data_IF_762171443968
#
_entry.id   IF_762171443968
#
_cell.length_a   1.000
_cell.length_b   1.000
_cell.length_c   1.000
_cell.angle_alpha   90.00
_cell.angle_beta   90.00
_cell.angle_gamma   90.00
#
_symmetry.space_group_name_H-M   'P 1'
#
loop_
_entity.id
_entity.type
_entity.pdbx_description
1 polymer ?
#
# COMPACT_ATOMS: atom_id res chain seq x y z
N UNK A 1 -42.51 7.60 9.78
CA UNK A 1 -41.89 6.72 9.27
C UNK A 1 -40.85 7.11 7.93
N UNK A 2 -41.20 8.55 7.46
CA UNK A 2 -40.29 9.16 6.45
C UNK A 2 -38.51 9.80 7.21
N UNK A 3 -38.48 10.30 8.02
CA UNK A 3 -37.30 10.51 9.06
C UNK A 3 -36.25 9.49 9.06
N UNK A 4 -37.11 8.12 9.37
CA UNK A 4 -35.83 7.51 9.63
C UNK A 4 -35.26 6.56 8.35
N UNK A 5 -35.61 6.86 6.98
CA UNK A 5 -35.19 6.39 5.95
C UNK A 5 -34.23 7.30 5.27
N UNK A 6 -34.16 8.33 5.46
CA UNK A 6 -33.23 9.42 5.23
C UNK A 6 -31.99 9.28 5.95
N UNK A 7 -31.91 9.08 6.97
CA UNK A 7 -30.76 8.58 8.19
C UNK A 7 -29.91 7.52 7.60
N UNK A 8 -30.32 6.40 7.21
CA UNK A 8 -30.03 5.07 6.47
C UNK A 8 -28.99 5.07 5.41
N UNK A 9 -29.51 5.86 4.26
CA UNK A 9 -29.11 6.55 3.00
C UNK A 9 -28.03 7.32 3.68
N UNK A 10 -28.14 8.45 4.01
CA UNK A 10 -26.76 8.75 4.39
C UNK A 10 -25.72 8.11 5.27
N UNK A 11 -25.64 6.82 5.62
CA UNK A 11 -24.94 6.14 6.38
C UNK A 11 -24.54 5.41 5.42
N UNK A 12 -25.26 4.75 4.29
CA UNK A 12 -24.27 4.23 3.73
C UNK A 12 -23.44 4.85 2.41
N UNK A 13 -23.73 5.89 2.15
CA UNK A 13 -23.07 6.65 1.16
C UNK A 13 -21.97 6.89 1.36
N UNK A 14 -21.67 7.10 2.85
CA UNK A 14 -20.27 7.27 3.50
C UNK A 14 -18.89 6.19 3.56
N UNK A 15 -19.58 4.94 3.35
CA UNK A 15 -19.29 3.55 3.46
C UNK A 15 -18.49 3.67 1.75
N UNK A 16 -18.96 4.04 0.63
CA UNK A 16 -19.19 4.02 -0.87
C UNK A 16 -17.54 5.16 -1.08
N UNK A 17 -17.12 5.95 -0.29
CA UNK A 17 -16.21 6.76 -0.94
C UNK A 17 -14.67 6.38 0.13
N UNK A 18 -15.02 5.27 1.15
CA UNK A 18 -13.90 4.92 1.75
C UNK A 18 -13.70 3.49 1.34
N UNK A 19 -14.03 3.22 0.17
CA UNK A 19 -13.48 1.70 -0.81
C UNK A 19 -11.93 1.68 -0.37
N UNK A 20 -11.36 0.80 0.66
CA UNK A 20 -10.03 0.64 0.76
C UNK A 20 -9.56 -0.25 -0.78
N UNK A 21 -8.67 0.60 -0.97
CA UNK A 21 -7.28 -0.23 -2.22
C UNK A 21 -7.48 -0.99 -2.19
N UNK A 22 -7.93 -2.15 -2.89
CA UNK A 22 -7.78 -3.44 -3.22
C UNK A 22 -6.09 -3.58 -2.59
N UNK A 23 -5.24 -2.74 -3.60
CA UNK A 23 -3.75 -3.08 -3.42
C UNK A 23 -3.23 -2.95 -1.77
N UNK A 24 -3.72 -2.06 -1.02
CA UNK A 24 -3.56 -1.88 0.75
C UNK A 24 -3.55 -3.83 1.24
N UNK A 25 -4.51 -4.17 0.70
CA UNK A 25 -4.76 -5.74 1.67
C UNK A 25 -3.61 -7.03 0.49
N UNK A 26 -3.15 -6.54 -0.64
CA UNK A 26 -2.08 -7.18 -1.11
C UNK A 26 -0.78 -7.46 -0.49
N UNK A 27 -0.26 -8.91 -0.14
CA UNK A 27 0.76 -8.92 0.91
C UNK A 27 2.17 -9.62 -0.69
N UNK A 28 2.59 -9.04 -0.62
CA UNK A 28 4.48 -9.25 -1.16
C UNK A 28 4.92 -10.84 -0.51
N UNK A 29 4.89 -11.56 -1.00
CA UNK A 29 5.50 -13.03 -0.54
C UNK A 29 6.70 -13.04 -1.31
N UNK A 30 7.35 -13.74 -0.62
CA UNK A 30 8.93 -14.50 -1.43
C UNK A 30 8.48 -14.97 -2.74
N UNK A 31 7.66 -15.87 -2.90
CA UNK A 31 7.35 -16.24 -4.45
C UNK A 31 7.01 -15.04 -5.57
N UNK A 32 6.22 -13.87 -4.91
CA UNK A 32 6.63 -12.47 -5.95
C UNK A 32 7.80 -11.77 -5.99
N UNK A 33 9.36 -12.06 -5.58
CA UNK A 33 10.01 -12.00 -5.38
C UNK A 33 11.06 -12.37 -6.84
N UNK A 34 11.96 -11.71 -7.43
CA UNK A 34 12.10 -11.89 -8.47
C UNK A 34 13.57 -13.04 -8.39
N UNK A 35 14.02 -14.15 -8.93
CA UNK A 35 14.67 -15.26 -8.88
C UNK A 35 16.44 -14.76 -8.65
N UNK A 36 16.94 -15.01 -8.70
CA UNK A 36 18.45 -14.66 -8.71
C UNK A 36 19.11 -14.75 -10.27
N UNK A 37 18.19 -15.28 -10.87
CA UNK A 37 19.34 -15.57 -12.29
C UNK A 37 17.80 -14.49 -13.36
N UNK A 38 16.86 -13.82 -12.95
CA UNK A 38 16.13 -12.78 -13.54
C UNK A 38 16.46 -11.21 -13.08
N UNK A 39 16.12 -10.77 -14.50
CA UNK A 39 16.32 -9.34 -14.57
C UNK A 39 15.09 -8.56 -14.08
N UNK A 40 15.22 -7.62 -12.88
CA UNK A 40 13.62 -6.95 -12.67
C UNK A 40 13.35 -5.97 -14.28
N UNK A 41 11.88 -6.13 -14.09
CA UNK A 41 11.75 -5.14 -15.00
C UNK A 41 11.00 -3.79 -14.66
N UNK A 42 10.87 -3.68 -13.35
CA UNK A 42 10.29 -2.37 -12.87
C UNK A 42 10.23 -2.64 -11.42
N UNK A 43 9.93 -1.54 -10.67
CA UNK A 43 10.09 -0.91 -9.73
C UNK A 43 8.89 -0.84 -9.31
N UNK A 44 8.27 -1.69 -7.63
CA UNK A 44 6.86 -0.79 -7.10
C UNK A 44 6.93 -0.78 -5.89
N UNK A 45 5.87 -0.41 -5.00
CA UNK A 45 5.55 -0.01 -4.13
C UNK A 45 4.42 -1.07 -3.29
N UNK A 46 4.49 -1.86 -1.96
CA UNK A 46 3.73 -2.41 -1.08
C UNK A 46 3.23 -2.19 0.32
N UNK A 47 2.36 -2.03 0.82
CA UNK A 47 1.66 -2.05 1.47
C UNK A 47 2.16 -3.16 2.71
N UNK A 48 2.63 -3.06 3.95
CA UNK A 48 2.77 -4.05 5.16
C UNK A 48 1.51 -3.47 6.27
N UNK A 49 0.49 -4.37 6.55
CA UNK A 49 -0.50 -4.34 7.42
C UNK A 49 0.48 -4.28 9.08
N UNK A 50 1.50 -5.35 8.98
CA UNK A 50 2.03 -5.41 10.04
C UNK A 50 2.75 -4.36 10.90
N UNK A 51 3.24 -3.73 9.31
CA UNK A 51 4.22 -2.45 10.34
C UNK A 51 3.40 -1.34 9.80
N UNK A 52 2.64 -1.32 9.18
CA UNK A 52 1.58 -0.19 8.79
C UNK A 52 2.84 0.71 7.95
N UNK A 53 3.71 0.38 7.02
CA UNK A 53 4.65 0.84 6.17
C UNK A 53 4.43 0.45 4.82
N UNK A 54 4.64 1.42 3.90
CA UNK A 54 5.31 0.94 2.21
C UNK A 54 6.55 0.43 2.07
N UNK A 55 6.89 -0.83 1.43
CA UNK A 55 7.77 -1.52 0.83
C UNK A 55 8.47 -0.66 -0.54
N UNK A 56 9.70 -0.98 -0.98
CA UNK A 56 9.80 -0.71 -2.08
C UNK A 56 10.42 -2.55 -2.17
N UNK A 57 10.04 -2.79 -3.83
CA UNK A 57 10.19 -3.93 -3.92
C UNK A 57 10.35 -4.16 -5.73
N UNK A 58 10.88 -4.98 -6.35
CA UNK A 58 10.89 -5.29 -7.70
C UNK A 58 10.60 -6.30 -8.17
N UNK A 59 9.60 -6.14 -9.46
CA UNK A 59 9.08 -7.21 -9.89
C UNK A 59 9.55 -7.36 -11.49
N UNK A 60 9.45 -8.76 -11.37
CA UNK A 60 9.93 -9.43 -12.60
C UNK A 60 8.83 -10.32 -13.77
N UNK A 61 7.68 -10.18 -12.88
CA UNK A 61 6.54 -10.14 -13.93
C UNK A 61 5.31 -8.56 -14.44
N UNK A 62 5.26 -8.37 -15.36
CA UNK A 62 4.49 -7.42 -16.24
C UNK A 62 3.09 -7.26 -15.27
N UNK A 63 2.45 -8.87 -15.18
CA UNK A 63 0.63 -8.43 -14.59
C UNK A 63 1.06 -8.09 -13.14
N UNK A 64 1.94 -8.58 -12.35
CA UNK A 64 2.14 -8.36 -10.94
C UNK A 64 1.93 -6.83 -10.81
N UNK A 65 2.66 -6.03 -11.84
CA UNK A 65 2.83 -4.47 -11.46
C UNK A 65 1.34 -3.69 -10.69
N UNK A 66 0.39 -4.60 -11.54
CA UNK A 66 -0.91 -4.47 -11.35
C UNK A 66 -1.72 -4.43 -10.13
N UNK A 67 -1.12 -5.27 -9.29
CA UNK A 67 -1.33 -5.48 -7.86
C UNK A 67 -0.75 -4.71 -6.91
N UNK A 68 0.27 -3.67 -7.39
CA UNK A 68 1.09 -2.86 -6.21
C UNK A 68 0.86 -1.18 -6.72
N UNK A 69 1.71 -0.78 -6.39
CA UNK A 69 1.52 1.17 -6.14
C UNK A 69 3.07 1.18 -7.05
N UNK A 70 2.81 2.59 -7.94
CA UNK A 70 4.19 2.86 -8.57
C UNK A 70 4.90 3.92 -8.12
N UNK A 71 4.50 4.11 -6.83
CA UNK A 71 5.25 5.61 -5.93
C UNK A 71 4.50 5.06 -4.67
N UNK A 72 6.13 5.64 -3.62
CA UNK A 72 5.52 4.99 -2.49
C UNK A 72 4.57 6.09 -1.48
N UNK A 73 4.41 7.33 -2.71
CA UNK A 73 3.48 8.17 -1.95
C UNK A 73 1.92 8.30 -1.78
N UNK A 74 2.01 7.06 -3.49
CA UNK A 74 0.51 6.90 -3.51
C UNK A 74 0.11 5.76 -2.71
N UNK A 75 1.01 4.96 -2.14
CA UNK A 75 0.88 3.60 -1.36
C UNK A 75 0.82 4.14 0.16
N UNK A 76 1.31 5.40 0.58
CA UNK A 76 1.26 5.73 1.95
C UNK A 76 -0.35 7.07 1.55
N UNK A 77 -0.57 7.92 0.86
CA UNK A 77 -1.71 7.90 0.66
C UNK A 77 -3.14 7.32 0.93
N UNK A 78 -3.12 6.26 -0.28
CA UNK A 78 -3.92 5.32 -0.12
C UNK A 78 -4.43 4.50 0.93
N UNK A 79 -3.09 3.81 1.62
CA UNK A 79 -3.37 2.56 2.60
C UNK A 79 -3.10 3.59 4.01
N UNK A 80 -2.99 4.97 4.00
CA UNK A 80 -2.73 5.60 5.19
C UNK A 80 -1.71 4.99 6.09
N UNK A 81 -0.30 4.72 5.45
CA UNK A 81 1.13 4.30 6.03
C UNK A 81 1.39 5.20 6.83
N UNK A 82 2.30 4.37 7.65
CA UNK A 82 3.30 5.81 8.11
C UNK A 82 4.37 6.30 7.54
N UNK A 83 4.50 7.58 7.50
CA UNK A 83 5.36 8.40 6.91
C UNK A 83 7.23 7.37 7.48
N UNK A 84 8.09 7.80 6.39
CA UNK A 84 9.40 7.00 6.77
C UNK A 84 9.89 8.47 7.44
N UNK A 85 9.68 8.69 8.28
CA UNK A 85 10.22 9.52 9.27
C UNK A 85 11.88 9.35 9.61
N UNK A 86 12.69 9.74 8.40
CA UNK A 86 14.08 9.68 8.71
C UNK A 86 14.46 10.05 9.98
N UNK A 87 14.86 9.38 10.75
CA UNK A 87 15.38 9.02 11.84
C UNK A 87 17.17 9.50 11.12
N UNK A 88 17.44 10.65 10.75
CA UNK A 88 18.76 10.75 10.32
C UNK A 88 19.16 11.17 11.65
N UNK A 89 20.10 10.41 12.20
CA UNK A 89 21.42 10.78 13.40
C UNK A 89 22.76 9.75 12.91
N UNK A 90 23.51 10.40 12.34
CA UNK A 90 24.49 10.46 12.48
C UNK A 90 25.53 10.47 14.04
N UNK A 91 25.93 9.47 14.47
CA UNK A 91 26.49 9.60 15.93
C UNK A 91 27.72 8.68 15.95
N UNK A 92 29.16 9.33 15.22
CA UNK A 92 30.06 9.05 15.66
C UNK A 92 30.59 9.74 17.20
N UNK A 93 30.35 8.59 18.42
CA UNK A 93 31.16 8.52 19.39
C UNK A 93 30.60 6.52 19.67
N UNK A 94 31.69 6.29 20.36
CA UNK A 94 33.64 6.38 20.52
C UNK A 94 34.36 5.57 20.03
#
# INVERSE_FOLDING_TARGET
MEKMIFCILALTLIAVALGADQRCSNKYYVDDECGADESPIDQIFHFNSDSHKCYEADICDVNSKSKYFSSREDCQRECDAREDSEEGGVGLED
#
